data_IF_345543530055
#
_entry.id   IF_345543530055
#
_cell.length_a   1.000
_cell.length_b   1.000
_cell.length_c   1.000
_cell.angle_alpha   90.00
_cell.angle_beta   90.00
_cell.angle_gamma   90.00
#
_symmetry.space_group_name_H-M   'P 1'
#
loop_
_entity.id
_entity.type
_entity.pdbx_description
1 polymer ?
#
# COMPACT_ATOMS: atom_id res chain seq x y z
N UNK A 1 75.77 -72.83 -25.32
CA UNK A 1 76.80 -73.39 -24.28
C UNK A 1 77.13 -72.06 -23.28
N UNK A 2 76.36 -72.51 -22.21
CA UNK A 2 76.57 -71.16 -20.98
C UNK A 2 75.33 -70.92 -19.93
N UNK A 3 74.92 -71.79 -19.38
CA UNK A 3 74.41 -71.00 -18.41
C UNK A 3 75.02 -70.48 -17.35
N UNK A 4 75.07 -69.74 -16.39
CA UNK A 4 73.96 -70.09 -14.48
C UNK A 4 73.65 -68.78 -14.21
N UNK A 5 72.91 -68.45 -13.53
CA UNK A 5 72.47 -68.05 -12.22
C UNK A 5 72.45 -67.65 -11.78
N UNK A 6 71.55 -66.51 -11.32
CA UNK A 6 71.37 -65.38 -9.78
C UNK A 6 69.79 -65.25 -9.65
N UNK A 7 69.98 -65.76 -8.44
CA UNK A 7 68.33 -65.82 -7.66
C UNK A 7 68.15 -64.65 -6.33
N UNK A 8 66.99 -64.61 -6.30
CA UNK A 8 66.53 -63.85 -4.96
C UNK A 8 65.78 -62.44 -4.71
N UNK A 9 64.94 -62.06 -4.27
CA UNK A 9 64.22 -61.79 -3.11
C UNK A 9 64.94 -60.59 -2.43
N UNK A 10 64.06 -59.24 -2.06
CA UNK A 10 62.25 -59.40 -1.14
C UNK A 10 62.16 -57.95 -0.88
N UNK A 11 60.71 -57.84 -0.82
CA UNK A 11 60.04 -57.13 -0.46
C UNK A 11 60.42 -55.39 -0.39
N UNK A 12 59.09 -54.78 -0.40
CA UNK A 12 58.95 -53.60 0.34
C UNK A 12 59.09 -51.94 0.32
N UNK A 13 57.50 -51.80 -0.07
CA UNK A 13 57.78 -50.23 -0.95
C UNK A 13 56.05 -49.77 -0.82
N UNK A 14 55.25 -50.45 0.51
CA UNK A 14 54.69 -49.13 1.17
C UNK A 14 53.24 -48.42 0.78
N UNK A 15 52.08 -48.97 0.68
CA UNK A 15 51.02 -48.44 0.84
C UNK A 15 51.11 -46.85 1.03
N UNK A 16 50.53 -45.87 -0.25
CA UNK A 16 50.40 -44.62 -0.19
C UNK A 16 49.43 -44.70 0.41
N UNK A 17 49.30 -44.15 1.50
CA UNK A 17 47.57 -43.61 2.16
C UNK A 17 47.92 -42.71 2.06
N UNK A 18 47.12 -42.14 0.67
CA UNK A 18 46.91 -40.78 0.50
C UNK A 18 46.78 -40.02 1.57
N UNK A 19 47.34 -39.16 2.29
CA UNK A 19 47.40 -38.25 3.32
C UNK A 19 46.25 -36.92 2.14
N UNK A 20 45.03 -37.10 2.97
CA UNK A 20 43.89 -36.26 2.00
C UNK A 20 44.04 -34.59 2.99
N UNK A 21 45.07 -34.30 2.19
CA UNK A 21 45.18 -32.93 2.73
C UNK A 21 44.25 -31.89 3.02
N UNK A 22 44.29 -31.06 4.37
CA UNK A 22 43.21 -29.98 4.96
C UNK A 22 42.88 -29.16 3.53
N UNK A 23 43.42 -29.02 2.60
CA UNK A 23 43.25 -28.18 1.12
C UNK A 23 41.87 -28.76 0.78
N UNK A 24 42.05 -30.44 0.49
CA UNK A 24 40.73 -30.82 -0.44
C UNK A 24 39.25 -30.83 0.14
N UNK A 25 39.08 -30.01 1.36
CA UNK A 25 38.11 -29.57 2.49
C UNK A 25 37.42 -28.47 2.01
N UNK A 26 38.49 -27.62 1.91
CA UNK A 26 38.12 -26.01 1.76
C UNK A 26 36.62 -26.02 0.71
N UNK A 27 37.33 -26.27 -0.78
CA UNK A 27 36.18 -26.55 -1.67
C UNK A 27 34.80 -27.29 -1.72
N UNK A 28 35.00 -28.39 -0.87
CA UNK A 28 33.30 -29.18 -0.25
C UNK A 28 32.54 -28.16 0.64
N UNK A 29 33.35 -27.50 1.52
CA UNK A 29 33.02 -26.89 2.74
C UNK A 29 32.02 -25.94 1.86
N UNK A 30 32.64 -25.14 1.23
CA UNK A 30 32.35 -24.01 0.49
C UNK A 30 31.13 -24.29 -0.33
N UNK A 31 31.11 -25.21 -1.00
CA UNK A 31 30.39 -25.91 -2.01
C UNK A 31 28.70 -26.05 -0.91
N UNK A 32 29.04 -26.49 0.32
CA UNK A 32 27.96 -26.67 1.51
C UNK A 32 27.62 -25.57 2.16
N UNK A 33 27.88 -24.69 2.43
CA UNK A 33 27.72 -23.66 2.40
C UNK A 33 26.78 -22.59 1.57
N UNK A 34 27.24 -22.75 0.23
CA UNK A 34 26.24 -21.76 -0.70
C UNK A 34 25.41 -22.92 -0.96
N UNK A 35 25.35 -23.94 -1.04
CA UNK A 35 23.77 -24.77 -1.06
C UNK A 35 22.96 -24.62 0.01
N UNK A 36 23.60 -24.25 0.81
CA UNK A 36 22.76 -24.43 2.73
C UNK A 36 22.06 -22.60 2.32
N UNK A 37 23.15 -21.63 1.84
CA UNK A 37 22.67 -20.50 1.72
C UNK A 37 21.44 -20.28 0.55
N UNK A 38 21.35 -21.21 -0.70
CA UNK A 38 20.59 -21.51 -1.57
C UNK A 38 19.15 -22.07 -1.26
N UNK A 39 18.80 -22.91 -0.05
CA UNK A 39 18.29 -23.32 0.44
C UNK A 39 17.69 -22.71 1.42
N UNK A 40 18.33 -22.15 2.10
CA UNK A 40 17.75 -20.82 2.93
C UNK A 40 16.69 -19.85 2.21
N UNK A 41 17.10 -19.46 1.02
CA UNK A 41 17.00 -18.25 0.53
C UNK A 41 15.68 -18.56 -0.54
N UNK A 42 15.70 -20.04 -0.61
CA UNK A 42 14.80 -20.69 -1.17
C UNK A 42 13.59 -20.85 -0.37
N UNK A 43 14.19 -21.23 0.76
CA UNK A 43 12.79 -21.05 1.92
C UNK A 43 12.15 -19.90 2.42
N UNK A 44 12.94 -19.14 2.90
CA UNK A 44 12.31 -17.35 2.79
C UNK A 44 11.82 -16.80 1.76
N UNK A 45 11.64 -16.91 0.45
CA UNK A 45 10.79 -16.86 -0.53
C UNK A 45 9.82 -17.46 -1.04
N UNK A 46 9.54 -18.88 -0.42
CA UNK A 46 8.74 -20.01 -0.49
C UNK A 46 7.69 -19.59 0.88
N UNK A 47 8.36 -19.08 2.01
CA UNK A 47 7.70 -18.41 3.04
C UNK A 47 7.00 -16.97 3.07
N UNK A 48 7.88 -16.03 2.33
CA UNK A 48 6.98 -14.86 1.81
C UNK A 48 5.71 -15.41 0.91
N UNK A 49 6.32 -16.26 -0.07
CA UNK A 49 5.26 -16.04 -1.24
C UNK A 49 4.20 -16.96 -0.65
N UNK A 50 4.05 -17.69 0.11
CA UNK A 50 2.92 -18.86 0.58
C UNK A 50 2.16 -17.77 1.74
N UNK A 51 3.02 -16.74 2.82
CA UNK A 51 2.31 -15.69 3.41
C UNK A 51 1.41 -14.67 2.41
N UNK A 52 2.23 -13.93 1.11
CA UNK A 52 1.72 -13.61 0.09
C UNK A 52 0.37 -13.67 -0.10
N UNK A 53 0.38 -15.31 -0.49
CA UNK A 53 -0.67 -16.01 -1.09
C UNK A 53 -2.03 -16.14 -0.04
N UNK A 54 -1.02 -16.69 1.02
CA UNK A 54 -2.22 -16.78 2.27
C UNK A 54 -3.30 -15.45 2.26
N UNK A 55 -2.42 -14.46 2.29
CA UNK A 55 -2.74 -12.71 2.24
C UNK A 55 -4.03 -12.64 0.92
N UNK A 56 -3.03 -13.09 0.59
CA UNK A 56 -4.19 -12.41 -1.04
C UNK A 56 -5.23 -13.50 -1.09
N UNK A 57 -5.48 -14.54 -1.17
CA UNK A 57 -6.73 -15.36 -1.09
C UNK A 57 -7.93 -14.78 -0.01
N UNK A 58 -7.58 -14.62 0.99
CA UNK A 58 -8.11 -13.86 2.41
C UNK A 58 -8.65 -12.87 1.38
N UNK A 59 -7.78 -11.66 1.16
CA UNK A 59 -8.03 -10.28 0.26
C UNK A 59 -9.03 -11.13 -0.88
N UNK A 60 -9.05 -11.82 -1.61
CA UNK A 60 -10.02 -12.00 -2.87
C UNK A 60 -11.12 -12.74 -2.42
N UNK A 61 -11.37 -13.25 -0.68
CA UNK A 61 -12.46 -13.33 -0.35
C UNK A 61 -13.24 -12.36 0.02
N UNK A 62 -12.39 -11.77 0.67
CA UNK A 62 -13.28 -9.80 1.39
C UNK A 62 -13.34 -9.49 0.29
N UNK A 63 -12.96 -9.24 -1.25
CA UNK A 63 -13.10 -8.51 -2.46
C UNK A 63 -14.10 -8.77 -2.70
N UNK A 64 -14.61 -10.27 -2.23
CA UNK A 64 -16.19 -10.84 -3.20
C UNK A 64 -17.15 -10.65 -1.85
N UNK A 65 -16.52 -10.42 -1.24
CA UNK A 65 -17.97 -10.21 0.18
C UNK A 65 -18.50 -8.42 0.25
N UNK A 66 -17.54 -7.87 -0.60
CA UNK A 66 -17.90 -6.66 -0.52
C UNK A 66 -18.38 -6.24 -1.40
N UNK A 67 -19.85 -5.61 -1.09
CA UNK A 67 -20.42 -5.22 -2.27
C UNK A 67 -20.01 -4.30 -3.23
N UNK A 68 -20.12 -5.36 -4.49
CA UNK A 68 -19.63 -4.64 -5.77
C UNK A 68 -20.04 -3.38 -6.02
N UNK A 69 -19.24 -2.13 -6.13
CA UNK A 69 -19.00 -0.55 -6.27
C UNK A 69 -20.41 -0.83 -7.17
N UNK A 70 -21.88 -0.75 -6.85
CA UNK A 70 -22.66 -0.45 -7.70
C UNK A 70 -22.67 0.60 -8.44
N UNK A 71 -22.48 0.26 -9.86
CA UNK A 71 -22.30 1.55 -10.92
C UNK A 71 -23.74 2.64 -10.42
N UNK A 72 -23.23 3.41 -10.08
CA UNK A 72 -24.39 4.81 -9.65
C UNK A 72 -23.44 5.92 -10.09
N UNK A 73 -23.90 6.16 -11.58
CA UNK A 73 -23.68 7.54 -12.60
C UNK A 73 -24.17 8.31 -12.16
N UNK A 74 -23.42 9.26 -11.58
CA UNK A 74 -23.48 10.30 -10.14
C UNK A 74 -23.41 11.80 -11.49
N UNK A 75 -23.42 11.52 -12.48
CA UNK A 75 -22.96 12.07 -13.75
C UNK A 75 -21.44 12.70 -13.30
N UNK A 76 -20.64 12.92 -13.94
CA UNK A 76 -19.25 13.88 -14.26
C UNK A 76 -19.61 14.79 -13.21
N UNK A 77 -19.57 15.38 -11.90
CA UNK A 77 -19.06 16.50 -11.43
C UNK A 77 -17.68 17.16 -11.22
N UNK A 78 -17.51 17.63 -12.14
CA UNK A 78 -16.30 18.87 -12.09
C UNK A 78 -16.75 19.73 -11.58
N UNK A 79 -16.46 19.49 -9.88
CA UNK A 79 -16.61 20.45 -8.73
C UNK A 79 -15.53 21.36 -9.25
N UNK A 80 -15.60 22.93 -8.76
CA UNK A 80 -14.54 24.30 -8.65
C UNK A 80 -13.16 23.48 -7.93
N UNK A 81 -12.39 23.03 -8.42
CA UNK A 81 -10.97 21.81 -7.82
C UNK A 81 -10.39 22.88 -7.08
N UNK A 82 -10.98 24.33 -6.85
CA UNK A 82 -10.70 24.91 -5.59
C UNK A 82 -10.61 24.38 -4.36
N UNK A 83 -11.92 23.62 -4.11
CA UNK A 83 -11.81 23.30 -2.63
C UNK A 83 -11.72 21.89 -1.97
N UNK A 84 -11.26 21.05 -3.13
CA UNK A 84 -10.80 19.71 -2.83
C UNK A 84 -9.76 19.26 -1.27
N UNK A 85 -9.95 18.55 -0.18
CA UNK A 85 -8.98 18.58 1.02
C UNK A 85 -7.64 17.28 -0.05
N UNK A 86 -6.55 17.97 0.30
CA UNK A 86 -5.38 17.51 -0.62
C UNK A 86 -5.46 15.87 -0.04
N UNK A 87 -5.81 15.74 1.17
CA UNK A 87 -5.75 14.23 1.81
C UNK A 87 -7.38 13.80 2.75
N UNK A 88 -7.23 12.02 2.43
CA UNK A 88 -8.72 12.10 3.18
C UNK A 88 -8.95 10.71 3.34
N UNK A 89 -9.90 10.47 4.05
CA UNK A 89 -9.97 8.90 4.41
C UNK A 89 -11.79 8.62 4.50
N UNK A 90 -12.06 7.71 4.07
CA UNK A 90 -13.65 7.30 4.63
C UNK A 90 -13.92 6.23 5.31
N UNK A 91 -14.14 6.41 6.11
CA UNK A 91 -14.91 4.91 7.00
C UNK A 91 -16.74 4.30 6.77
N UNK A 92 -16.57 3.49 6.36
CA UNK A 92 -18.44 3.14 6.23
C UNK A 92 -18.32 2.39 7.73
N UNK A 93 -19.99 2.69 8.05
CA UNK A 93 -21.02 1.64 9.13
C UNK A 93 -20.44 1.85 10.41
N UNK A 94 -19.45 3.01 10.89
CA UNK A 94 -18.98 3.17 11.80
C UNK A 94 -19.59 4.58 12.55
N UNK A 95 -19.78 4.37 14.00
CA UNK A 95 -20.30 5.07 15.14
C UNK A 95 -19.10 6.12 15.01
N UNK A 96 -19.40 7.85 14.93
CA UNK A 96 -18.05 8.69 15.60
C UNK A 96 -17.41 8.51 16.77
N UNK A 97 -17.86 7.74 17.26
CA UNK A 97 -17.68 7.72 19.39
C UNK A 97 -15.84 6.64 18.91
N UNK A 98 -16.74 5.50 17.44
CA UNK A 98 -15.75 4.52 17.76
C UNK A 98 -13.80 4.93 16.59
N UNK A 99 -14.70 6.23 16.24
CA UNK A 99 -13.38 7.23 14.93
C UNK A 99 -12.05 7.64 16.00
N UNK A 100 -13.26 8.58 17.11
CA UNK A 100 -12.37 9.14 17.89
C UNK A 100 -11.88 8.19 19.10
N UNK A 101 -11.84 6.94 19.48
CA UNK A 101 -10.67 6.26 20.18
C UNK A 101 -10.18 5.34 19.01
N UNK A 102 -10.35 5.22 18.16
CA UNK A 102 -9.16 5.14 17.01
C UNK A 102 -8.14 5.61 16.90
N UNK A 103 -8.44 7.02 16.43
CA UNK A 103 -7.24 8.24 16.32
C UNK A 103 -6.83 8.80 17.51
N UNK A 104 -7.59 8.29 18.47
CA UNK A 104 -6.79 9.11 19.99
C UNK A 104 -6.69 10.53 19.94
N UNK A 105 -7.85 10.98 19.37
CA UNK A 105 -7.84 12.40 19.23
C UNK A 105 -7.82 12.96 20.61
N UNK A 106 -7.35 14.55 20.94
CA UNK A 106 -7.02 14.81 21.69
C UNK A 106 -7.45 16.38 21.11
N UNK A 107 -8.18 16.99 22.32
CA UNK A 107 -8.86 18.58 22.30
C UNK A 107 -10.03 18.53 21.53
N UNK A 108 -10.43 17.21 21.56
CA UNK A 108 -11.87 17.06 20.31
C UNK A 108 -12.86 18.65 20.68
N UNK A 109 -13.03 19.41 19.75
CA UNK A 109 -14.03 20.81 19.89
C UNK A 109 -15.31 19.90 18.42
N UNK A 110 -16.42 20.42 18.63
CA UNK A 110 -17.32 20.60 17.93
C UNK A 110 -17.01 21.51 16.55
N UNK A 111 -17.03 21.86 15.33
CA UNK A 111 -17.16 22.41 14.37
C UNK A 111 -17.90 22.53 13.07
N UNK A 112 -18.22 22.83 12.47
CA UNK A 112 -19.08 22.98 11.34
C UNK A 112 -18.26 22.43 10.19
N UNK A 113 -18.94 21.94 9.24
CA UNK A 113 -18.18 21.53 7.48
C UNK A 113 -17.62 22.43 7.11
N UNK A 114 -17.67 23.91 7.10
CA UNK A 114 -17.27 24.85 6.51
C UNK A 114 -15.68 24.80 7.40
N UNK A 115 -15.84 24.73 8.66
CA UNK A 115 -14.90 25.17 9.32
C UNK A 115 -13.65 23.92 9.49
N UNK A 116 -14.23 22.31 9.58
CA UNK A 116 -13.41 21.39 9.06
C UNK A 116 -12.73 21.94 7.60
N UNK A 117 -13.45 21.86 6.67
CA UNK A 117 -12.55 21.96 4.94
C UNK A 117 -11.71 23.42 5.13
N UNK A 118 -11.57 24.04 6.42
CA UNK A 118 -10.58 25.66 6.51
C UNK A 118 -9.26 25.36 7.55
N UNK A 119 -9.38 23.53 8.25
CA UNK A 119 -9.06 23.44 9.42
C UNK A 119 -7.37 23.51 8.97
N UNK A 120 -7.63 23.06 7.41
CA UNK A 120 -5.91 22.82 6.45
C UNK A 120 -4.30 23.58 6.88
N UNK A 121 -4.52 24.84 7.99
CA UNK A 121 -3.61 25.82 8.60
C UNK A 121 -2.93 24.75 9.84
N UNK A 122 -4.06 24.35 10.77
CA UNK A 122 -3.59 23.57 12.42
C UNK A 122 -3.59 22.41 11.89
N UNK A 123 -2.57 21.66 12.32
CA UNK A 123 -2.42 20.25 13.05
C UNK A 123 -3.55 19.26 13.32
N UNK A 124 -4.37 19.71 12.96
CA UNK A 124 -5.94 18.86 13.53
C UNK A 124 -6.22 18.08 12.20
N UNK A 125 -7.06 17.30 12.80
CA UNK A 125 -7.71 16.19 12.33
C UNK A 125 -9.16 16.44 12.51
N UNK A 126 -10.03 16.58 10.90
CA UNK A 126 -11.72 16.96 11.20
C UNK A 126 -12.19 15.77 10.69
N UNK A 127 -13.38 15.22 12.02
CA UNK A 127 -14.30 14.11 11.60
C UNK A 127 -15.55 14.65 11.02
N UNK A 128 -15.89 14.35 10.00
CA UNK A 128 -17.49 14.46 9.58
C UNK A 128 -18.50 13.97 10.10
N UNK A 129 -19.91 14.59 10.20
CA UNK A 129 -20.99 13.52 10.76
C UNK A 129 -21.35 12.45 9.26
N UNK A 130 -22.13 11.15 10.07
CA UNK A 130 -22.08 10.64 9.00
C UNK A 130 -23.12 10.84 7.69
N UNK A 131 -22.73 10.96 6.59
CA UNK A 131 -22.98 10.79 5.59
C UNK A 131 -23.49 10.09 4.32
N UNK A 132 -24.68 9.49 4.05
CA UNK A 132 -25.05 7.83 3.47
C UNK A 132 -23.92 6.80 4.04
N UNK A 133 -23.89 6.75 5.55
CA UNK A 133 -23.17 5.45 6.30
C UNK A 133 -21.87 5.66 5.82
N UNK A 134 -21.31 6.87 5.55
CA UNK A 134 -19.89 7.07 5.28
C UNK A 134 -19.33 8.16 6.49
N UNK A 135 -18.24 8.34 7.10
CA UNK A 135 -17.73 9.30 8.28
C UNK A 135 -16.47 9.56 7.14
N UNK A 136 -15.99 10.89 6.70
CA UNK A 136 -15.20 11.61 6.22
C UNK A 136 -14.09 11.98 7.03
N UNK A 137 -12.40 12.24 6.58
CA UNK A 137 -11.92 12.51 7.57
C UNK A 137 -10.18 13.34 6.95
N UNK A 138 -10.64 14.67 7.19
CA UNK A 138 -9.31 15.45 6.52
C UNK A 138 -8.69 15.96 7.57
N UNK A 139 -7.39 16.50 6.95
CA UNK A 139 -6.36 17.02 8.04
C UNK A 139 -4.79 16.77 7.61
N UNK A 140 -4.00 18.02 7.71
CA UNK A 140 -2.55 17.52 7.53
C UNK A 140 -1.96 16.86 8.34
N UNK A 141 -2.58 16.22 9.21
CA UNK A 141 -1.59 15.33 9.85
C UNK A 141 -1.88 13.66 9.59
N UNK A 142 -2.73 13.19 8.42
CA UNK A 142 -2.67 12.38 8.01
C UNK A 142 -1.46 12.09 7.18
N UNK A 143 -1.35 10.72 6.93
CA UNK A 143 0.19 10.61 6.66
C UNK A 143 0.61 10.52 5.11
N UNK A 144 1.14 11.11 4.47
CA UNK A 144 1.56 11.14 3.25
C UNK A 144 2.07 10.00 2.58
N UNK A 145 1.70 9.03 1.51
CA UNK A 145 2.02 8.41 0.52
C UNK A 145 3.60 8.95 -0.14
N UNK A 146 3.85 9.62 -0.15
CA UNK A 146 5.32 10.38 -0.91
C UNK A 146 6.31 10.54 0.17
N UNK A 147 6.20 10.69 1.83
CA UNK A 147 6.88 11.14 2.55
C UNK A 147 7.07 9.80 3.01
N UNK A 148 6.56 8.78 3.58
CA UNK A 148 6.69 7.52 3.62
C UNK A 148 5.28 6.54 3.78
N UNK A 149 5.40 5.66 2.42
CA UNK A 149 4.44 4.57 2.25
C UNK A 149 4.31 3.88 3.20
N UNK A 150 5.32 3.07 4.25
CA UNK A 150 5.19 2.46 4.87
C UNK A 150 4.35 3.07 6.17
N UNK A 151 4.61 3.94 6.48
CA UNK A 151 3.42 4.54 7.21
C UNK A 151 2.43 5.06 7.14
N UNK A 152 1.92 5.30 5.58
CA UNK A 152 0.61 5.39 5.34
C UNK A 152 0.14 3.93 5.29
N UNK A 153 0.81 2.94 5.02
CA UNK A 153 0.74 1.83 4.69
C UNK A 153 -0.45 1.18 6.65
N UNK A 154 0.59 1.31 7.23
CA UNK A 154 0.52 0.46 8.93
C UNK A 154 -0.33 1.83 8.79
N UNK A 155 -0.75 3.02 9.10
CA UNK A 155 -1.92 3.71 9.50
C UNK A 155 -3.31 3.31 8.80
N UNK A 156 -3.21 2.96 7.73
CA UNK A 156 -4.93 2.45 6.95
C UNK A 156 -5.28 0.83 7.50
N UNK A 157 -3.61 0.38 7.32
CA UNK A 157 -4.09 -1.17 7.59
C UNK A 157 -4.57 -0.94 9.23
N UNK A 158 -3.80 -0.26 10.40
CA UNK A 158 -4.62 -0.57 11.38
C UNK A 158 -6.10 -0.02 11.51
N UNK A 159 -6.08 1.14 11.10
CA UNK A 159 -7.96 2.19 11.15
C UNK A 159 -8.70 1.04 10.26
N UNK A 160 -8.36 0.35 8.71
CA UNK A 160 -9.32 -0.85 8.35
C UNK A 160 -9.61 -1.93 9.42
N UNK A 161 -8.75 -2.67 10.39
CA UNK A 161 -8.56 -3.65 11.31
C UNK A 161 -9.76 -2.92 11.91
N UNK A 162 -9.58 -1.58 12.66
CA UNK A 162 -10.31 -1.39 13.88
C UNK A 162 -11.83 -0.71 13.41
N UNK A 163 -12.14 -0.55 12.43
CA UNK A 163 -13.23 0.36 11.87
C UNK A 163 -13.78 -0.27 10.56
N UNK A 164 -13.29 -1.39 9.94
CA UNK A 164 -13.38 -2.24 8.84
C UNK A 164 -13.14 -1.75 7.26
N UNK A 165 -14.36 -1.35 6.56
CA UNK A 165 -14.10 -0.34 5.20
C UNK A 165 -13.36 0.82 5.27
N UNK A 166 -12.52 0.81 5.20
CA UNK A 166 -11.39 2.27 4.55
C UNK A 166 -10.70 2.39 3.45
N UNK A 167 -11.42 3.42 2.71
CA UNK A 167 -11.30 4.37 1.61
C UNK A 167 -9.83 5.12 2.43
N UNK A 168 -8.84 5.44 1.54
CA UNK A 168 -8.18 6.68 1.22
C UNK A 168 -7.76 7.16 -0.20
N UNK A 169 -7.74 8.51 0.22
CA UNK A 169 -6.94 9.64 -1.32
C UNK A 169 -6.60 10.61 -1.15
N UNK A 170 -5.29 10.95 -1.88
CA UNK A 170 -4.68 11.88 -1.78
C UNK A 170 -4.44 12.80 -3.07
N UNK A 171 -4.08 13.96 -2.93
CA UNK A 171 -4.20 14.87 -4.15
C UNK A 171 -3.02 15.96 -3.97
N UNK A 172 -1.99 16.29 -4.39
CA UNK A 172 -0.96 17.17 -5.13
C UNK A 172 -1.02 17.87 -6.14
N UNK A 173 -1.56 19.09 -6.19
CA UNK A 173 -1.61 19.52 -7.46
C UNK A 173 -0.31 19.66 -7.96
N UNK A 174 0.66 20.59 -7.01
CA UNK A 174 1.72 21.03 -7.16
C UNK A 174 2.91 20.44 -7.32
N UNK A 175 3.37 19.34 -7.20
CA UNK A 175 4.16 17.86 -7.85
C UNK A 175 3.46 16.78 -8.61
N UNK A 176 2.33 17.08 -8.61
CA UNK A 176 1.42 15.70 -9.51
C UNK A 176 1.26 14.85 -9.05
N UNK A 177 1.45 14.65 -7.39
CA UNK A 177 1.35 13.32 -6.44
C UNK A 177 0.03 13.18 -6.11
N UNK A 178 -0.29 11.72 -6.16
CA UNK A 178 -1.80 11.06 -6.51
C UNK A 178 -1.74 9.60 -5.80
N UNK A 179 -2.44 9.39 -4.68
CA UNK A 179 -2.89 7.82 -4.35
C UNK A 179 -4.57 7.82 -4.24
N UNK A 180 -4.86 6.66 -4.14
CA UNK A 180 -5.87 5.93 -3.41
C UNK A 180 -5.78 4.02 -3.19
N UNK A 181 -6.40 4.11 -2.02
CA UNK A 181 -6.71 3.03 -1.41
C UNK A 181 -7.84 2.90 -0.97
N UNK A 182 -8.25 1.01 -1.10
CA UNK A 182 -9.26 0.55 -0.44
C UNK A 182 -8.75 -0.41 0.05
N UNK A 183 -9.25 -1.12 1.65
CA UNK A 183 -8.99 -1.65 2.66
C UNK A 183 -10.11 -2.38 3.56
N UNK A 184 -10.38 -3.41 4.15
CA UNK A 184 -11.42 -4.15 4.37
C UNK A 184 -11.15 -5.47 5.77
N UNK A 185 -10.65 -4.62 6.81
CA UNK A 185 -10.45 -5.60 7.84
C UNK A 185 -8.85 -5.59 7.67
N UNK A 186 -8.60 -4.90 7.60
CA UNK A 186 -6.62 -5.31 7.03
C UNK A 186 -6.18 -5.52 5.60
N UNK A 187 -7.53 -6.27 5.20
CA UNK A 187 -6.62 -6.69 3.67
C UNK A 187 -6.72 -5.23 2.88
N UNK A 188 -5.39 -5.27 2.16
CA UNK A 188 -5.58 -4.20 0.81
C UNK A 188 -6.25 -4.93 -0.15
N UNK A 189 -7.78 -4.04 -0.39
CA UNK A 189 -8.38 -5.04 -2.05
C UNK A 189 -7.89 -4.16 -3.24
N UNK A 190 -7.54 -2.63 -2.99
CA UNK A 190 -6.72 -1.79 -4.20
C UNK A 190 -6.02 -0.97 -3.14
N UNK A 191 -4.97 -0.70 -4.27
CA UNK A 191 -4.16 0.50 -3.27
C UNK A 191 -3.27 0.87 -4.95
N UNK A 192 -3.01 2.12 -4.92
CA UNK A 192 -2.25 3.11 -6.04
C UNK A 192 -2.03 4.29 -5.25
N UNK A 193 -0.40 4.29 -5.27
CA UNK A 193 0.27 5.92 -4.85
C UNK A 193 1.59 6.47 -6.09
N UNK A 194 1.48 7.56 -6.50
CA UNK A 194 2.41 8.11 -7.36
C UNK A 194 2.83 9.10 -6.56
N UNK A 195 4.54 9.40 -7.00
CA UNK A 195 4.92 10.50 -6.91
C UNK A 195 6.30 10.79 -7.34
N UNK A 196 6.08 10.85 -8.90
CA UNK A 196 6.82 10.98 -9.78
C UNK A 196 7.72 8.91 -10.28
N UNK A 197 7.47 8.31 -9.22
CA UNK A 197 7.39 7.51 -9.55
C UNK A 197 6.59 5.93 -9.08
N UNK A 198 5.77 4.80 -8.86
CA UNK A 198 4.92 3.95 -8.72
C UNK A 198 5.52 3.49 -7.06
N UNK A 199 4.79 4.55 -5.91
CA UNK A 199 5.15 4.19 -4.55
C UNK A 199 4.45 2.66 -4.07
N UNK A 200 3.08 2.66 -4.47
CA UNK A 200 2.15 1.58 -4.20
C UNK A 200 1.44 1.22 -5.34
N UNK A 201 1.20 0.00 -5.72
CA UNK A 201 0.14 -0.69 -6.71
C UNK A 201 0.33 -2.46 -5.68
N UNK A 202 -0.88 -2.53 -5.37
CA UNK A 202 -1.61 -4.04 -4.71
C UNK A 202 -3.07 -3.87 -5.06
N UNK A 203 -3.15 -5.14 -5.83
CA UNK A 203 -4.76 -5.16 -5.90
C UNK A 203 -4.73 -5.26 -7.87
N UNK A 204 -5.75 -5.53 -8.09
CA UNK A 204 -6.28 -5.33 -9.63
C UNK A 204 -7.41 -4.14 -9.74
N UNK A 205 -7.01 -3.55 -10.56
CA UNK A 205 -8.01 -2.01 -11.33
C UNK A 205 -9.47 -2.32 -11.34
N UNK A 206 -9.88 -1.71 -10.34
CA UNK A 206 -11.25 -1.83 -10.48
C UNK A 206 -11.88 -1.26 -11.26
N UNK A 207 -13.31 -1.72 -11.56
CA UNK A 207 -14.32 -0.76 -12.14
C UNK A 207 -14.26 0.46 -12.70
N UNK A 208 -14.89 0.95 -11.24
CA UNK A 208 -14.18 2.18 -11.18
C UNK A 208 -12.87 3.43 -11.92
N UNK A 209 -12.02 2.57 -11.69
CA UNK A 209 -10.48 2.84 -12.28
C UNK A 209 -10.82 2.60 -13.89
N UNK A 210 -10.91 1.80 -14.10
CA UNK A 210 -10.98 1.23 -15.59
C UNK A 210 -11.95 2.17 -16.27
N UNK A 211 -13.26 2.49 -15.56
CA UNK A 211 -14.39 3.50 -16.51
C UNK A 211 -13.81 4.69 -16.08
N UNK A 212 -12.95 5.48 -15.44
CA UNK A 212 -12.57 6.73 -15.76
C UNK A 212 -10.99 6.76 -16.05
N UNK A 213 -10.70 5.40 -16.63
CA UNK A 213 -9.34 5.28 -17.36
C UNK A 213 -8.50 6.21 -16.16
N UNK A 214 -8.56 6.09 -15.12
CA UNK A 214 -7.45 6.39 -14.50
C UNK A 214 -5.92 5.24 -14.93
N UNK A 215 -4.88 5.94 -14.89
CA UNK A 215 -3.54 5.48 -15.51
C UNK A 215 -2.68 4.95 -14.00
N UNK A 216 -1.80 3.85 -14.49
CA UNK A 216 -1.50 3.35 -12.83
C UNK A 216 -0.49 2.61 -13.49
N UNK A 217 1.09 3.19 -13.95
CA UNK A 217 2.19 2.53 -14.35
C UNK A 217 2.62 1.73 -12.80
N UNK A 218 3.08 0.97 -13.57
CA UNK A 218 3.77 -0.07 -12.91
C UNK A 218 4.97 0.32 -11.96
N UNK A 219 5.54 -0.86 -11.06
CA UNK A 219 6.65 -0.51 -10.89
C UNK A 219 7.88 -0.23 -11.97
N UNK A 220 8.99 0.45 -11.74
CA UNK A 220 9.55 0.98 -12.45
C UNK A 220 9.68 1.19 -13.84
N UNK A 221 8.37 1.74 -14.34
CA UNK A 221 8.01 1.98 -15.74
C UNK A 221 8.25 3.31 -15.90
N UNK A 222 8.50 4.45 -14.91
CA UNK A 222 8.44 5.57 -15.02
C UNK A 222 9.33 5.84 -15.45
N UNK A 223 10.66 5.17 -16.32
CA UNK A 223 11.86 5.54 -16.90
C UNK A 223 11.50 5.94 -18.28
N UNK A 224 10.39 4.75 -18.72
CA UNK A 224 10.07 4.53 -20.01
C UNK A 224 8.90 5.25 -20.67
N UNK A 225 8.43 6.05 -19.77
CA UNK A 225 7.09 7.75 -19.75
C UNK A 225 8.14 8.59 -20.08
N UNK A 226 7.52 9.21 -21.18
CA UNK A 226 7.88 10.71 -21.37
C UNK A 226 8.03 11.60 -20.23
N UNK A 227 8.65 12.86 -20.01
CA UNK A 227 8.27 13.78 -18.81
C UNK A 227 7.03 14.17 -19.64
N UNK A 228 6.57 14.83 -20.41
CA UNK A 228 5.05 15.07 -21.24
C UNK A 228 4.42 13.96 -20.82
N UNK A 229 4.23 12.88 -20.80
CA UNK A 229 3.52 12.16 -20.74
C UNK A 229 2.86 11.75 -19.47
N UNK A 230 3.48 12.07 -18.80
CA UNK A 230 4.05 11.81 -16.82
C UNK A 230 3.19 12.81 -16.52
N UNK A 231 2.73 13.97 -17.02
CA UNK A 231 2.56 15.29 -16.26
C UNK A 231 1.27 14.99 -16.68
N UNK A 232 1.13 15.02 -18.36
CA UNK A 232 -0.55 14.71 -18.46
C UNK A 232 -1.15 13.56 -17.48
N UNK A 233 -0.55 12.50 -17.61
CA UNK A 233 -1.56 11.12 -16.90
C UNK A 233 -1.72 11.84 -15.53
N UNK A 234 -0.84 12.57 -14.71
CA UNK A 234 -0.50 12.83 -13.66
C UNK A 234 -1.87 13.97 -13.58
N UNK A 235 -1.85 15.12 -14.06
CA UNK A 235 -2.94 15.93 -14.19
C UNK A 235 -4.47 14.82 -14.26
N UNK A 236 -4.82 14.26 -15.06
CA UNK A 236 -5.44 13.67 -15.20
C UNK A 236 -6.38 12.80 -14.28
N UNK A 237 -5.31 12.06 -13.71
CA UNK A 237 -5.76 11.52 -12.42
C UNK A 237 -5.99 11.93 -11.17
N UNK A 238 -5.16 13.14 -11.13
CA UNK A 238 -5.37 14.30 -9.88
C UNK A 238 -6.73 14.67 -10.27
N UNK A 239 -7.50 15.30 -11.44
CA UNK A 239 -8.61 15.67 -11.36
C UNK A 239 -9.53 14.92 -10.98
N UNK A 240 -9.41 13.29 -11.72
CA UNK A 240 -10.31 12.29 -11.37
C UNK A 240 -10.59 11.44 -10.56
N UNK A 241 -9.83 11.95 -9.31
CA UNK A 241 -9.92 11.25 -8.13
C UNK A 241 -11.00 11.99 -7.11
N UNK A 242 -11.70 12.66 -7.64
CA UNK A 242 -13.03 13.20 -6.82
C UNK A 242 -13.80 12.28 -6.89
N UNK A 243 -14.07 11.79 -8.68
CA UNK A 243 -14.63 10.92 -9.59
C UNK A 243 -14.44 9.36 -8.83
N UNK A 244 -13.00 8.98 -8.84
CA UNK A 244 -13.61 7.82 -8.02
C UNK A 244 -13.88 7.98 -6.61
N UNK A 245 -13.82 8.82 -5.81
CA UNK A 245 -13.97 8.49 -4.11
C UNK A 245 -15.57 8.57 -4.84
N UNK A 246 -16.56 9.21 -5.36
CA UNK A 246 -17.88 9.20 -5.38
C UNK A 246 -18.38 8.12 -5.98
N UNK A 247 -17.48 6.99 -6.22
CA UNK A 247 -18.17 5.38 -7.15
C UNK A 247 -17.54 4.86 -5.71
N UNK A 248 -16.28 5.12 -4.81
CA UNK A 248 -15.90 4.13 -4.23
C UNK A 248 -16.99 4.53 -2.61
N UNK A 249 -16.82 5.62 -2.46
CA UNK A 249 -17.62 6.30 -1.15
C UNK A 249 -18.22 7.47 -1.28
N UNK A 250 -17.41 8.79 -1.29
CA UNK A 250 -17.95 10.02 -1.06
C UNK A 250 -17.25 10.72 -1.96
N UNK A 251 -17.23 11.68 -2.49
CA UNK A 251 -16.42 13.07 -3.33
C UNK A 251 -16.66 14.37 -2.78
N UNK A 252 -15.83 14.35 -1.40
CA UNK A 252 -16.11 15.61 -0.53
C UNK A 252 -16.66 17.31 -0.76
N UNK A 253 -15.90 16.90 -2.28
CA UNK A 253 -17.02 18.43 -3.01
C UNK A 253 -18.21 18.29 -3.44
N UNK A 254 -19.08 17.05 -3.58
CA UNK A 254 -20.25 17.14 -3.85
C UNK A 254 -20.98 17.31 -2.70
N UNK A 255 -20.77 17.06 -1.46
CA UNK A 255 -21.23 18.27 -0.46
C UNK A 255 -21.66 19.36 -0.01
N UNK A 256 -22.98 19.41 -0.23
CA UNK A 256 -23.57 20.95 0.57
C UNK A 256 -23.51 21.08 1.70
N UNK A 257 -22.87 21.95 1.83
CA UNK A 257 -22.29 22.30 3.35
C UNK A 257 -23.77 22.92 4.14
N UNK A 258 -24.56 23.26 3.28
CA UNK A 258 -26.07 23.71 4.10
C UNK A 258 -26.70 22.12 4.62
N UNK A 259 -26.44 21.14 4.38
CA UNK A 259 -26.96 19.79 4.59
C UNK A 259 -26.62 19.66 5.48
N UNK A 260 -25.29 19.92 5.88
CA UNK A 260 -24.84 19.52 7.16
C UNK A 260 -24.74 20.31 8.61
N UNK A 261 -25.17 21.43 8.12
CA UNK A 261 -25.60 22.57 8.91
C UNK A 261 -26.23 22.02 10.38
N UNK A 262 -27.10 21.26 10.49
CA UNK A 262 -27.71 20.69 11.82
C UNK A 262 -26.46 19.85 12.96
N UNK A 263 -25.85 18.89 11.70
CA UNK A 263 -25.05 18.03 12.53
C UNK A 263 -23.72 18.46 12.24
N UNK A 264 -23.07 18.67 14.10
CA UNK A 264 -21.80 19.43 13.75
C UNK A 264 -20.79 17.92 13.37
N UNK A 265 -19.80 18.17 13.21
CA UNK A 265 -18.61 17.60 13.51
C UNK A 265 -17.54 17.59 14.87
N UNK A 266 -16.28 17.18 14.23
CA UNK A 266 -15.13 17.11 15.37
C UNK A 266 -13.87 17.21 14.37
N UNK A 267 -13.07 18.48 15.45
CA UNK A 267 -11.84 18.44 15.01
C UNK A 267 -11.41 18.14 16.19
N UNK A 268 -9.75 17.46 16.12
CA UNK A 268 -8.45 17.33 17.03
C UNK A 268 -7.53 16.81 16.63
N UNK A 269 -6.34 17.16 18.06
CA UNK A 269 -5.24 17.02 17.67
C UNK A 269 -4.79 15.51 17.58
N UNK A 270 -4.32 15.12 16.66
CA UNK A 270 -3.68 13.69 16.26
C UNK A 270 -2.04 13.55 16.36
N UNK A 271 -1.60 12.69 17.51
CA UNK A 271 -0.50 12.62 17.40
C UNK A 271 -0.12 11.61 17.29
N UNK A 272 0.32 11.17 15.63
CA UNK A 272 0.76 10.15 14.87
C UNK A 272 2.41 9.44 15.25
#
# INVERSE_FOLDING_TARGET
MGQISGSARIFHGMNSSGAVSGADYLPMFLLFILLAVLVIAGLLVWLAAVHVRSHRRENERQHRLLPDDEFHDPGLHFAAVAELPQRWVAVQGVKPEALVNAFQMEDLAECSWTEGMNVMEEQRLFVSPPIDDWILIFGESLPDPAEDIDRTYRFLNKLSIELGHTQFFSVNRALGYHAWAKLYQGATVRAYAWAGETLWNQGNPTSAELSLKMRCPDYFEHEEISWQEQHQFSHENIERVPSLASRWSIDPTSIDPKRMTPYPGFSGNWRA
#
